data_IF_497531360283
#
_entry.id   IF_497531360283
#
_cell.length_a   1.000
_cell.length_b   1.000
_cell.length_c   1.000
_cell.angle_alpha   90.00
_cell.angle_beta   90.00
_cell.angle_gamma   90.00
#
_symmetry.space_group_name_H-M   'P 1'
#
loop_
_entity.id
_entity.type
_entity.pdbx_description
1 polymer ?
#
# COMPACT_ATOMS: atom_id res chain seq x y z
N UNK A 1 19.27 -24.74 -18.58
CA UNK A 1 18.29 -24.28 -18.52
C UNK A 1 18.23 -23.83 -16.73
N UNK A 2 18.65 -23.95 -15.89
CA UNK A 2 18.35 -23.44 -14.43
C UNK A 2 19.25 -22.13 -14.11
N UNK A 3 20.38 -21.99 -14.99
CA UNK A 3 21.60 -21.11 -14.75
C UNK A 3 20.91 -19.46 -15.20
N UNK A 4 19.90 -19.86 -15.87
CA UNK A 4 19.61 -18.05 -16.51
C UNK A 4 18.37 -18.15 -16.12
N UNK A 5 17.69 -18.63 -15.37
CA UNK A 5 16.25 -18.38 -14.49
C UNK A 5 17.44 -17.44 -13.29
N UNK A 6 18.07 -18.29 -12.67
CA UNK A 6 18.91 -17.79 -11.69
C UNK A 6 19.23 -16.70 -11.62
N UNK A 7 20.13 -16.36 -12.76
CA UNK A 7 20.41 -14.89 -12.87
C UNK A 7 19.52 -13.40 -13.18
N UNK A 8 18.70 -14.39 -14.12
CA UNK A 8 17.67 -12.85 -14.62
C UNK A 8 17.13 -12.65 -13.70
N UNK A 9 16.55 -13.52 -12.31
CA UNK A 9 15.94 -13.48 -11.14
C UNK A 9 16.87 -12.76 -10.13
N UNK A 10 17.85 -12.97 -10.23
CA UNK A 10 18.55 -11.81 -9.36
C UNK A 10 18.74 -10.85 -9.77
N UNK A 11 18.66 -10.05 -11.11
CA UNK A 11 19.00 -9.02 -12.08
C UNK A 11 17.67 -8.21 -11.80
N UNK A 12 16.05 -8.95 -11.80
CA UNK A 12 15.21 -8.61 -11.40
C UNK A 12 15.24 -8.15 -10.04
N UNK A 13 15.57 -8.93 -9.16
CA UNK A 13 15.47 -8.69 -8.25
C UNK A 13 16.16 -7.52 -7.29
N UNK A 14 17.29 -7.37 -7.79
CA UNK A 14 18.20 -5.87 -7.55
C UNK A 14 17.50 -4.69 -7.87
N UNK A 15 16.60 -4.64 -9.42
CA UNK A 15 15.92 -3.86 -10.00
C UNK A 15 14.82 -3.32 -9.24
N UNK A 16 14.13 -4.20 -8.40
CA UNK A 16 13.30 -4.07 -7.52
C UNK A 16 13.55 -3.39 -6.57
N UNK A 17 14.91 -4.16 -5.83
CA UNK A 17 15.12 -3.13 -4.79
C UNK A 17 15.46 -1.78 -5.07
N UNK A 18 16.42 -1.67 -6.61
CA UNK A 18 16.92 0.05 -6.46
C UNK A 18 15.70 0.66 -6.87
N UNK A 19 14.13 -0.09 -7.28
CA UNK A 19 12.73 0.78 -7.57
C UNK A 19 12.22 1.32 -6.30
N UNK A 20 12.50 0.10 -5.48
CA UNK A 20 11.67 0.25 -3.90
C UNK A 20 12.91 1.09 -3.35
N UNK A 21 13.90 1.68 -3.49
CA UNK A 21 14.61 2.73 -2.53
C UNK A 21 14.26 3.76 -3.75
N UNK A 22 14.27 4.09 -4.60
CA UNK A 22 13.77 4.96 -5.65
C UNK A 22 12.11 5.59 -5.02
N UNK A 23 11.28 4.56 -4.55
CA UNK A 23 9.86 4.54 -4.37
C UNK A 23 9.83 5.34 -2.80
N UNK A 24 11.16 5.74 -2.11
CA UNK A 24 11.25 6.31 -0.78
C UNK A 24 11.22 7.70 -1.04
N UNK A 25 12.05 8.28 -2.44
CA UNK A 25 12.25 9.39 -2.60
C UNK A 25 10.99 10.28 -3.31
N UNK A 26 10.06 9.00 -4.56
CA UNK A 26 10.00 9.80 -5.69
C UNK A 26 8.44 8.70 -5.85
N UNK A 27 7.34 9.32 -5.93
CA UNK A 27 6.22 8.99 -5.42
C UNK A 27 6.09 8.18 -6.65
N UNK A 28 6.06 8.46 -8.02
CA UNK A 28 6.09 7.63 -9.38
C UNK A 28 6.93 6.60 -9.24
N UNK A 29 7.88 6.02 -8.73
CA UNK A 29 8.42 4.52 -8.77
C UNK A 29 7.55 4.00 -7.94
N UNK A 30 6.68 4.27 -7.59
CA UNK A 30 5.61 2.46 -6.84
C UNK A 30 4.54 2.23 -8.05
N UNK A 31 4.64 3.01 -9.01
CA UNK A 31 3.60 2.14 -10.19
C UNK A 31 4.64 1.71 -10.87
N UNK A 32 6.02 1.79 -11.10
CA UNK A 32 6.97 0.84 -11.46
C UNK A 32 7.69 -0.70 -11.18
N UNK A 33 7.58 -0.45 -9.17
CA UNK A 33 7.73 -1.93 -8.93
C UNK A 33 7.05 -2.89 -9.20
N UNK A 34 5.91 -3.34 -9.66
CA UNK A 34 5.26 -4.28 -10.13
C UNK A 34 5.93 -4.88 -11.44
N UNK A 35 6.54 -4.04 -12.51
CA UNK A 35 6.88 -4.49 -13.30
C UNK A 35 7.93 -5.64 -13.95
N UNK A 36 8.53 -5.45 -13.11
CA UNK A 36 10.23 -6.51 -12.90
C UNK A 36 9.64 -7.73 -12.82
N UNK A 37 8.38 -7.61 -11.65
CA UNK A 37 7.86 -8.85 -10.97
C UNK A 37 6.86 -9.60 -11.86
N UNK A 38 6.09 -9.15 -12.67
CA UNK A 38 5.33 -9.03 -13.79
C UNK A 38 6.22 -9.88 -14.91
N UNK A 39 7.31 -9.74 -15.26
CA UNK A 39 7.58 -9.73 -16.69
C UNK A 39 8.44 -11.32 -15.96
N UNK A 40 9.38 -11.09 -14.58
CA UNK A 40 9.92 -12.52 -14.42
C UNK A 40 8.19 -13.72 -14.56
N UNK A 41 7.62 -13.58 -13.41
CA UNK A 41 6.75 -14.38 -13.65
C UNK A 41 6.54 -14.76 -15.17
N UNK A 42 6.18 -14.08 -15.98
CA UNK A 42 6.23 -14.12 -17.57
C UNK A 42 6.66 -15.03 -17.89
N UNK A 43 8.38 -14.99 -17.64
CA UNK A 43 9.26 -15.71 -18.26
C UNK A 43 9.70 -17.22 -17.65
N UNK A 44 9.47 -16.92 -16.48
CA UNK A 44 10.59 -18.61 -15.53
C UNK A 44 9.11 -18.83 -14.45
N UNK A 45 7.96 -17.96 -15.07
CA UNK A 45 6.93 -19.07 -13.84
C UNK A 45 6.79 -18.34 -12.94
N UNK A 46 5.62 -18.93 -12.03
CA UNK A 46 4.80 -18.84 -11.15
C UNK A 46 5.99 -19.11 -10.05
N UNK A 47 6.14 -20.37 -9.69
CA UNK A 47 7.83 -20.16 -8.63
C UNK A 47 8.46 -19.77 -8.44
N UNK A 48 9.29 -19.30 -9.54
CA UNK A 48 10.44 -17.97 -9.68
C UNK A 48 10.19 -17.07 -9.54
N UNK A 49 9.04 -16.46 -9.67
CA UNK A 49 8.53 -15.10 -9.18
C UNK A 49 8.39 -14.79 -7.68
N UNK A 50 7.79 -16.09 -6.99
CA UNK A 50 7.15 -15.87 -5.50
C UNK A 50 8.86 -15.72 -4.74
N UNK A 51 9.59 -16.46 -5.43
CA UNK A 51 10.89 -17.03 -4.54
C UNK A 51 11.52 -15.51 -4.92
N UNK A 52 11.83 -14.85 -6.11
CA UNK A 52 12.41 -13.97 -6.46
C UNK A 52 11.78 -12.24 -5.40
N UNK A 53 10.47 -12.85 -5.36
CA UNK A 53 9.40 -11.56 -4.99
C UNK A 53 9.89 -11.62 -3.09
N UNK A 54 10.03 -12.69 -2.37
CA UNK A 54 10.94 -12.95 -1.67
C UNK A 54 11.72 -12.92 -1.00
N UNK A 55 13.23 -12.67 -1.74
CA UNK A 55 14.33 -12.11 -2.02
C UNK A 55 14.26 -11.10 -2.09
N UNK A 56 13.69 -10.48 -2.58
CA UNK A 56 13.63 -8.90 -2.90
C UNK A 56 13.51 -7.83 -1.83
N UNK A 57 12.30 -8.86 -0.81
CA UNK A 57 11.15 -7.84 -0.14
C UNK A 57 12.69 -8.30 1.06
N UNK A 58 12.98 -9.63 1.41
CA UNK A 58 14.12 -10.00 2.95
C UNK A 58 15.32 -8.84 2.41
N UNK A 59 15.98 -8.80 1.01
CA UNK A 59 16.86 -7.55 0.54
C UNK A 59 16.71 -6.52 1.31
N UNK A 60 15.14 -5.79 0.49
CA UNK A 60 14.86 -4.20 0.88
C UNK A 60 14.63 -4.45 2.63
N UNK A 61 14.18 -5.23 3.58
CA UNK A 61 13.88 -5.04 4.58
C UNK A 61 15.37 -4.83 5.02
N UNK A 62 16.24 -5.92 5.18
CA UNK A 62 17.31 -5.37 5.29
C UNK A 62 18.34 -3.95 5.00
N UNK A 63 18.41 -3.81 3.90
CA UNK A 63 18.53 -2.80 3.30
C UNK A 63 18.38 -1.64 3.90
N UNK A 64 17.03 -1.66 4.65
CA UNK A 64 16.11 -0.03 4.76
C UNK A 64 16.04 -0.22 6.37
N UNK A 65 16.14 -1.60 7.19
CA UNK A 65 15.93 -1.43 7.86
C UNK A 65 14.50 -1.21 8.51
N UNK A 66 13.66 -1.58 7.77
CA UNK A 66 12.15 -1.74 7.59
C UNK A 66 11.19 -2.96 7.52
N UNK A 67 10.85 -3.28 8.26
CA UNK A 67 9.75 -4.81 8.18
C UNK A 67 8.73 -4.19 7.40
N UNK A 68 8.05 -2.99 7.27
CA UNK A 68 6.76 -2.40 6.71
C UNK A 68 7.25 -2.03 5.39
N UNK A 69 8.36 -1.75 4.63
CA UNK A 69 8.93 -2.24 3.49
C UNK A 69 9.31 -3.58 2.59
N UNK A 70 9.61 -4.08 3.45
CA UNK A 70 9.78 -5.45 2.93
C UNK A 70 7.97 -6.54 2.93
N UNK A 71 7.18 -5.89 4.28
CA UNK A 71 6.10 -6.67 3.54
C UNK A 71 5.29 -5.71 2.60
N UNK A 72 5.36 -4.39 2.08
CA UNK A 72 4.89 -3.85 1.18
C UNK A 72 5.22 -4.58 0.07
N UNK A 73 6.75 -5.08 -0.42
CA UNK A 73 7.43 -5.35 -1.51
C UNK A 73 6.59 -6.89 -1.21
N UNK A 74 6.00 -8.03 -0.64
CA UNK A 74 5.52 -8.71 -0.79
C UNK A 74 4.01 -8.85 -0.96
N UNK A 75 3.59 -8.03 -0.61
CA UNK A 75 2.38 -7.45 -0.95
C UNK A 75 1.86 -6.76 -2.53
N UNK A 76 3.00 -5.90 -2.84
CA UNK A 76 2.47 -6.01 -4.34
C UNK A 76 3.51 -7.01 -5.28
N UNK A 77 4.21 -7.92 -4.77
CA UNK A 77 4.33 -9.06 -5.29
C UNK A 77 3.40 -10.04 -6.20
N UNK A 78 2.48 -9.44 -4.99
CA UNK A 78 0.95 -10.33 -5.39
C UNK A 78 -0.10 -10.00 -6.98
N UNK A 79 0.60 -8.63 -7.39
CA UNK A 79 -0.10 -7.71 -8.08
C UNK A 79 0.91 -7.90 -9.17
N UNK A 80 2.29 -7.76 -9.10
CA UNK A 80 3.18 -8.52 -9.90
C UNK A 80 3.00 -9.82 -10.37
N UNK A 81 2.73 -10.54 -9.67
CA UNK A 81 2.29 -12.44 -10.15
C UNK A 81 1.16 -12.34 -10.73
N UNK A 82 -0.29 -11.41 -10.33
CA UNK A 82 -1.20 -11.26 -11.50
C UNK A 82 -1.18 -11.10 -12.69
N UNK A 83 -0.48 -9.84 -13.05
CA UNK A 83 -0.26 -9.29 -13.75
C UNK A 83 0.54 -10.31 -14.60
N UNK A 84 2.03 -10.99 -14.19
CA UNK A 84 2.57 -11.82 -14.81
C UNK A 84 2.01 -12.71 -15.37
N UNK A 85 0.91 -13.60 -14.76
CA UNK A 85 -0.05 -14.43 -14.95
C UNK A 85 -0.78 -14.39 -16.45
N UNK A 86 -1.39 -13.00 -15.69
CA UNK A 86 -2.78 -12.30 -16.95
C UNK A 86 -2.08 -12.52 -18.56
N UNK A 87 -0.67 -11.79 -18.53
CA UNK A 87 0.53 -11.96 -19.56
C UNK A 87 0.61 -13.02 -20.19
N UNK A 88 0.75 -14.27 -19.69
CA UNK A 88 1.13 -15.32 -19.66
C UNK A 88 -0.10 -16.06 -20.57
N UNK A 89 -1.34 -15.88 -20.03
CA UNK A 89 -2.22 -15.83 -21.30
C UNK A 89 -2.62 -15.84 -21.95
N UNK A 90 -2.26 -14.63 -22.33
CA UNK A 90 -2.46 -13.87 -23.39
C UNK A 90 -3.84 -12.98 -23.43
N UNK A 91 -3.67 -12.17 -22.49
CA UNK A 91 -5.17 -11.34 -22.32
C UNK A 91 -4.81 -10.40 -22.72
N UNK A 92 -5.96 -9.83 -23.50
CA UNK A 92 -6.19 -8.71 -24.27
C UNK A 92 -5.91 -7.27 -23.09
N UNK A 93 -5.75 -6.09 -23.82
CA UNK A 93 -5.35 -5.02 -22.69
C UNK A 93 -6.49 -4.96 -21.98
N UNK A 94 -7.97 -4.57 -22.26
CA UNK A 94 -9.37 -4.76 -21.45
C UNK A 94 -8.83 -5.92 -20.08
N UNK A 95 -8.83 -6.57 -20.53
CA UNK A 95 -8.50 -8.28 -19.48
C UNK A 95 -7.34 -7.68 -18.48
N UNK A 96 -6.29 -7.23 -18.91
CA UNK A 96 -4.94 -7.57 -18.30
C UNK A 96 -5.43 -5.65 -17.38
N UNK A 97 -5.89 -4.85 -17.80
CA UNK A 97 -6.29 -3.99 -16.66
C UNK A 97 -6.95 -3.90 -16.26
N UNK A 98 -8.11 -5.22 -15.96
CA UNK A 98 -9.29 -5.62 -14.67
C UNK A 98 -8.56 -6.47 -13.89
N UNK A 99 -7.64 -7.27 -14.53
CA UNK A 99 -6.70 -8.00 -13.38
C UNK A 99 -5.21 -7.21 -12.51
N UNK A 100 -5.07 -5.72 -13.16
CA UNK A 100 -4.19 -5.20 -12.34
C UNK A 100 -4.94 -4.54 -11.68
N UNK A 101 -6.28 -3.78 -11.62
CA UNK A 101 -7.21 -2.99 -10.65
C UNK A 101 -7.51 -4.10 -9.63
N UNK A 102 -8.05 -4.95 -9.67
CA UNK A 102 -8.45 -6.22 -8.76
C UNK A 102 -7.09 -6.49 -8.30
N UNK A 103 -6.22 -7.38 -8.47
CA UNK A 103 -4.87 -7.37 -7.79
C UNK A 103 -4.74 -6.19 -7.02
N UNK A 104 -4.43 -5.14 -7.46
CA UNK A 104 -3.73 -3.64 -6.58
C UNK A 104 -5.25 -3.61 -5.64
N UNK A 105 -6.36 -3.34 -5.79
CA UNK A 105 -7.27 -3.30 -4.86
C UNK A 105 -7.22 -4.34 -3.99
N UNK A 106 -7.16 -5.87 -3.68
CA UNK A 106 -6.83 -6.52 -3.00
C UNK A 106 -5.35 -6.33 -2.51
N UNK A 107 -4.25 -6.20 -2.67
CA UNK A 107 -3.24 -5.39 -2.26
C UNK A 107 -3.08 -4.40 -1.13
N UNK A 108 -3.67 -3.53 -1.70
CA UNK A 108 -4.46 -1.96 -0.83
C UNK A 108 -4.74 -2.90 0.47
N UNK A 109 -5.82 -3.84 0.44
CA UNK A 109 -6.76 -3.90 1.52
C UNK A 109 -5.70 -5.47 2.49
N UNK A 110 -4.78 -6.12 1.81
CA UNK A 110 -4.30 -6.70 2.84
C UNK A 110 -2.88 -5.90 3.36
N UNK A 111 -2.19 -5.09 2.71
CA UNK A 111 -1.76 -3.72 3.16
C UNK A 111 -2.41 -3.29 4.64
N UNK A 112 -3.45 -2.83 4.67
CA UNK A 112 -4.03 -2.02 5.44
C UNK A 112 -4.40 -3.25 6.88
N UNK A 113 -5.18 -4.46 6.49
CA UNK A 113 -4.89 -5.40 7.38
C UNK A 113 -3.63 -5.90 8.11
N UNK A 114 -2.97 -5.89 7.24
CA UNK A 114 -1.24 -6.16 7.42
C UNK A 114 -0.62 -5.23 8.52
N UNK A 115 -0.50 -4.07 8.13
CA UNK A 115 -0.40 -3.14 9.17
C UNK A 115 -1.43 -3.03 10.91
N UNK A 116 -2.66 -2.95 10.51
CA UNK A 116 -3.40 -2.76 11.73
C UNK A 116 -3.02 -4.24 12.72
N UNK A 117 -2.63 -5.46 11.76
CA UNK A 117 -2.39 -6.55 12.51
C UNK A 117 -0.78 -6.44 13.52
N UNK A 118 0.21 -5.88 12.72
CA UNK A 118 0.96 -5.47 13.40
C UNK A 118 1.90 -4.53 14.23
N UNK A 119 0.36 -3.83 14.14
CA UNK A 119 0.54 -2.40 15.10
C UNK A 119 -0.35 -2.84 16.13
N UNK A 120 -0.98 -4.07 16.33
CA UNK A 120 -1.45 -4.38 17.77
C UNK A 120 -2.74 -3.31 17.97
N UNK A 121 -3.30 -2.55 17.40
CA UNK A 121 -4.29 -1.71 17.47
C UNK A 121 -5.02 -1.62 16.17
N UNK A 122 -6.62 -1.41 16.60
CA UNK A 122 -7.34 -0.88 16.00
C UNK A 122 -7.35 0.06 14.90
N UNK A 123 -6.46 0.84 14.24
CA UNK A 123 -6.08 1.94 13.29
C UNK A 123 -7.49 2.97 12.77
N UNK A 124 -8.75 2.63 13.16
CA UNK A 124 -9.86 3.19 12.86
C UNK A 124 -9.96 3.90 14.40
N UNK A 125 -9.91 3.04 15.40
CA UNK A 125 -9.65 3.84 16.63
C UNK A 125 -8.91 4.60 17.36
N UNK A 126 -7.41 4.69 16.42
CA UNK A 126 -6.35 5.11 17.08
C UNK A 126 -6.40 6.43 16.21
N UNK A 127 -6.86 6.24 14.91
CA UNK A 127 -7.10 7.89 13.98
C UNK A 127 -8.45 8.26 14.91
N UNK A 128 -9.10 8.02 15.41
CA UNK A 128 -10.07 8.47 15.68
C UNK A 128 -9.98 9.41 17.04
N UNK A 129 -9.10 8.62 17.79
CA UNK A 129 -8.68 9.27 19.05
C UNK A 129 -7.63 10.12 18.49
N UNK A 130 -6.76 10.00 17.67
CA UNK A 130 -6.44 11.39 17.52
C UNK A 130 -7.05 12.27 16.72
N UNK A 131 -7.81 12.07 16.27
CA UNK A 131 -8.53 12.88 15.73
C UNK A 131 -9.43 13.87 17.02
N UNK A 132 -10.05 12.95 17.62
CA UNK A 132 -10.57 13.48 19.15
C UNK A 132 -9.06 14.45 19.73
N UNK A 133 -8.21 13.81 19.96
CA UNK A 133 -7.45 14.73 20.43
C UNK A 133 -7.02 16.58 19.84
N UNK A 134 -6.45 16.12 18.25
CA UNK A 134 -6.56 17.19 17.80
C UNK A 134 -7.69 18.25 17.72
N UNK A 135 -8.87 17.87 17.83
CA UNK A 135 -10.05 18.50 18.06
C UNK A 135 -10.04 19.26 19.20
N UNK A 136 -10.15 18.95 20.48
CA UNK A 136 -9.86 19.02 21.71
C UNK A 136 -8.60 20.36 21.66
N UNK A 137 -7.90 20.04 21.12
CA UNK A 137 -6.53 20.87 21.13
C UNK A 137 -7.17 21.89 20.37
N UNK A 138 -7.58 21.98 19.36
CA UNK A 138 -7.83 23.21 18.23
C UNK A 138 -9.20 23.76 19.21
N UNK A 139 -10.11 23.25 20.09
CA UNK A 139 -10.65 23.63 20.40
C UNK A 139 -10.15 24.47 21.76
N UNK A 140 -9.47 24.35 22.69
CA UNK A 140 -8.79 24.99 23.40
C UNK A 140 -8.06 26.61 23.16
N UNK A 141 -7.99 26.18 22.30
CA UNK A 141 -7.25 26.92 21.63
C UNK A 141 -8.03 28.39 20.76
N UNK A 142 -9.20 28.15 20.27
CA UNK A 142 -10.41 28.96 20.03
C UNK A 142 -10.99 30.07 21.14
N UNK A 143 -10.83 28.60 22.02
CA UNK A 143 -11.94 29.16 23.71
C UNK A 143 -10.46 30.56 24.01
N UNK A 144 -9.21 30.19 23.71
CA UNK A 144 -8.09 31.10 24.34
C UNK A 144 -8.22 32.36 23.39
N UNK A 145 -9.16 32.61 22.17
CA UNK A 145 -8.74 33.48 21.35
C UNK A 145 -10.41 34.69 21.58
N UNK A 146 -11.35 33.87 22.61
CA UNK A 146 -12.69 34.31 22.97
C UNK A 146 -13.61 34.39 21.72
N UNK A 147 -13.60 33.10 21.39
CA UNK A 147 -14.70 32.63 20.29
C UNK A 147 -15.86 32.37 21.13
N UNK A 148 -17.54 32.90 20.32
CA UNK A 148 -18.42 32.64 21.40
C UNK A 148 -18.62 31.11 21.84
N UNK A 149 -19.56 31.16 22.65
CA UNK A 149 -20.04 29.96 23.42
C UNK A 149 -20.86 28.79 22.13
N UNK A 150 -22.13 29.86 21.05
CA UNK A 150 -22.20 28.57 20.14
C UNK A 150 -21.71 28.21 19.03
N UNK A 151 -20.72 29.71 18.55
CA UNK A 151 -19.97 28.89 17.44
C UNK A 151 -19.02 27.65 18.13
N UNK A 152 -18.37 27.87 19.15
CA UNK A 152 -18.04 25.97 19.92
C UNK A 152 -18.83 25.05 20.17
N UNK A 153 -19.88 24.98 20.16
CA UNK A 153 -21.08 24.25 20.63
C UNK A 153 -21.30 23.75 18.69
N UNK A 154 -20.95 24.20 17.98
CA UNK A 154 -21.42 24.02 16.34
C UNK A 154 -19.97 23.25 15.93
N UNK A 155 -18.93 23.78 16.47
CA UNK A 155 -17.41 23.01 15.74
C UNK A 155 -17.56 21.68 16.84
N UNK A 156 -17.79 21.63 18.08
CA UNK A 156 -17.65 20.71 18.55
C UNK A 156 -18.66 19.29 18.12
N UNK A 157 -20.01 19.35 17.64
CA UNK A 157 -20.88 18.92 17.29
C UNK A 157 -20.04 18.45 15.77
N UNK A 158 -19.47 19.43 15.04
CA UNK A 158 -18.90 19.10 13.74
C UNK A 158 -17.74 17.97 13.87
N UNK A 159 -16.80 18.10 14.96
CA UNK A 159 -15.57 17.73 15.01
C UNK A 159 -15.96 15.89 15.69
N UNK A 160 -17.41 15.59 16.67
CA UNK A 160 -17.60 14.17 17.26
C UNK A 160 -18.26 13.69 16.07
N UNK A 161 -18.29 14.47 14.64
CA UNK A 161 -18.92 13.62 13.35
C UNK A 161 -18.27 13.18 12.65
N UNK A 162 -17.06 13.82 12.76
CA UNK A 162 -15.96 13.14 11.69
C UNK A 162 -15.76 11.91 12.00
N UNK A 163 -15.20 10.80 13.07
CA UNK A 163 -14.60 9.87 13.22
C UNK A 163 -16.27 8.69 12.17
N UNK A 164 -17.26 9.50 12.58
CA UNK A 164 -18.09 8.06 11.56
C UNK A 164 -18.52 8.54 9.62
N UNK A 165 -17.81 9.66 9.64
CA UNK A 165 -17.82 10.66 8.27
C UNK A 165 -16.17 9.72 7.42
N UNK A 166 -15.73 9.58 8.01
CA UNK A 166 -14.25 8.95 8.14
C UNK A 166 -14.50 7.34 7.59
N UNK A 167 -15.11 6.40 8.75
CA UNK A 167 -15.74 5.22 8.53
C UNK A 167 -16.38 4.65 7.44
N UNK A 168 -17.21 5.91 7.34
CA UNK A 168 -18.21 5.77 5.42
C UNK A 168 -17.06 5.79 4.61
N UNK A 169 -16.05 6.93 4.24
CA UNK A 169 -15.18 7.10 3.65
C UNK A 169 -13.91 6.27 2.98
N UNK A 170 -13.88 5.62 4.32
CA UNK A 170 -12.54 4.54 4.45
C UNK A 170 -12.45 3.16 3.20
N UNK A 171 -13.76 2.87 2.90
CA UNK A 171 -13.70 2.27 1.85
C UNK A 171 -13.82 2.20 0.48
N UNK A 172 -14.36 3.73 0.23
CA UNK A 172 -13.82 4.79 -0.67
C UNK A 172 -12.55 4.91 -1.08
N UNK A 173 -11.75 4.91 0.03
CA UNK A 173 -10.72 5.65 -0.34
C UNK A 173 -9.59 4.37 -0.64
N UNK A 174 -9.97 3.12 0.08
CA UNK A 174 -9.14 1.85 -0.19
C UNK A 174 -9.25 1.28 -2.12
N UNK A 175 -10.71 1.88 -2.45
CA UNK A 175 -11.13 1.70 -3.73
C UNK A 175 -10.42 2.63 -4.77
N UNK A 176 -10.17 4.08 -4.42
CA UNK A 176 -9.99 4.93 -5.08
C UNK A 176 -8.01 4.34 -4.96
N UNK A 177 -7.23 4.10 -4.02
CA UNK A 177 -6.22 4.23 -4.08
C UNK A 177 -5.88 2.65 -4.73
N UNK A 178 -6.58 1.90 -5.21
CA UNK A 178 -6.48 0.52 -5.40
C UNK A 178 -6.12 1.11 -6.89
N UNK A 179 -7.26 1.84 -7.37
CA UNK A 179 -7.38 2.46 -9.03
C UNK A 179 -6.06 3.06 -9.22
N UNK A 180 -5.29 3.56 -8.42
CA UNK A 180 -3.73 4.71 -8.73
C UNK A 180 -3.08 3.52 -9.11
#
# INVERSE_FOLDING_TARGET
MQTRAVTEGAMLSAVTVILALLGLYFSFAYLIIPVPLSILVYRHGLRSGIIVSLVSAILCTLVLNSLFVGLELVIVGIMGVAIGLALKEKFGFGQLFIVGVISSVIATVLKFIAYATIAGFNVLDELTKTLELSAEQALNVWQSLGVTEELLQQYSKLLSSLPDLFRVLLPFMIVLVGII
#
